data_IF_146313003861
#
_entry.id   IF_146313003861
#
_cell.length_a   1.000
_cell.length_b   1.000
_cell.length_c   1.000
_cell.angle_alpha   90.00
_cell.angle_beta   90.00
_cell.angle_gamma   90.00
#
_symmetry.space_group_name_H-M   'P 1'
#
loop_
_entity.id
_entity.type
_entity.pdbx_description
1 polymer ?
#
# COMPACT_ATOMS: atom_id res chain seq x y z
N UNK A 1 -14.19 -27.37 -3.35
CA UNK A 1 -15.29 -26.54 -4.22
C UNK A 1 -14.87 -25.57 -4.21
N UNK A 2 -13.83 -24.69 -4.61
CA UNK A 2 -13.31 -23.13 -4.40
C UNK A 2 -14.60 -22.69 -5.32
N UNK A 3 -15.43 -21.50 -4.25
CA UNK A 3 -16.03 -20.75 -5.63
C UNK A 3 -15.22 -19.96 -6.20
N UNK A 4 -15.55 -19.33 -7.61
CA UNK A 4 -14.62 -18.33 -7.69
C UNK A 4 -14.51 -17.01 -7.40
N UNK A 5 -14.37 -16.07 -7.05
CA UNK A 5 -14.74 -14.71 -6.31
C UNK A 5 -15.35 -14.13 -7.70
N UNK A 6 -16.41 -13.91 -7.98
CA UNK A 6 -16.88 -13.46 -9.00
C UNK A 6 -16.72 -11.62 -9.40
N UNK A 7 -15.55 -11.42 -10.01
CA UNK A 7 -15.10 -10.13 -10.77
C UNK A 7 -16.38 -8.99 -10.58
N UNK A 8 -16.68 -8.31 -9.63
CA UNK A 8 -17.69 -7.21 -9.36
C UNK A 8 -16.99 -6.10 -10.49
N UNK A 9 -17.80 -6.38 -11.81
CA UNK A 9 -17.56 -5.32 -12.58
C UNK A 9 -15.96 -3.82 -12.28
N UNK A 10 -15.28 -3.34 -12.53
CA UNK A 10 -14.69 -2.70 -12.30
C UNK A 10 -15.22 -1.29 -12.42
N UNK A 11 -16.06 -0.53 -11.96
CA UNK A 11 -16.58 0.56 -12.67
C UNK A 11 -15.30 1.78 -12.84
N UNK A 12 -15.13 1.89 -14.08
CA UNK A 12 -13.81 3.12 -14.35
C UNK A 12 -13.30 3.12 -13.07
N UNK A 13 -12.24 2.36 -12.41
CA UNK A 13 -11.59 2.74 -11.47
C UNK A 13 -10.74 4.05 -11.84
N UNK A 14 -11.44 4.95 -10.90
CA UNK A 14 -10.69 6.08 -10.51
C UNK A 14 -9.21 6.31 -9.69
N UNK A 15 -8.85 4.87 -9.31
CA UNK A 15 -7.66 4.92 -8.61
C UNK A 15 -7.11 3.87 -8.08
N UNK A 16 -6.07 3.56 -7.49
CA UNK A 16 -5.23 2.22 -7.27
C UNK A 16 -4.55 2.13 -5.70
N UNK A 17 -4.61 1.34 -4.89
CA UNK A 17 -4.28 1.34 -3.86
C UNK A 17 -2.73 0.33 -4.08
N UNK A 18 -1.56 0.92 -3.50
CA UNK A 18 -0.19 -0.08 -3.82
C UNK A 18 0.03 -0.18 -2.06
N UNK A 19 -0.08 -1.68 -1.88
CA UNK A 19 0.11 -2.36 -0.52
C UNK A 19 1.64 -3.49 -0.69
N UNK A 20 1.79 -3.21 0.77
CA UNK A 20 3.32 -4.35 0.70
C UNK A 20 4.09 -4.03 2.07
N UNK A 21 5.10 -5.02 2.24
CA UNK A 21 5.61 -4.54 3.47
C UNK A 21 6.73 -3.43 3.22
N UNK A 22 7.53 -3.12 4.53
CA UNK A 22 8.55 -1.84 4.65
C UNK A 22 9.35 -2.56 3.34
N UNK A 23 10.20 -1.30 2.66
CA UNK A 23 11.16 -1.94 1.51
C UNK A 23 10.37 -1.96 0.51
N UNK A 24 9.38 -2.64 0.48
CA UNK A 24 8.69 -2.88 -1.42
C UNK A 24 8.99 -1.98 -1.70
N UNK A 25 8.93 -0.97 -1.85
CA UNK A 25 9.51 0.53 -2.76
C UNK A 25 7.97 1.05 -3.18
N UNK A 26 6.88 1.06 -2.32
CA UNK A 26 5.20 1.67 -2.54
C UNK A 26 5.58 3.25 -2.92
N UNK A 27 5.59 3.60 -2.33
CA UNK A 27 6.40 5.28 -2.59
C UNK A 27 7.09 5.58 -3.62
N UNK A 28 8.13 5.24 -4.11
CA UNK A 28 9.02 5.28 -5.58
C UNK A 28 8.29 5.16 -6.73
N UNK A 29 7.87 3.61 -6.86
CA UNK A 29 7.08 2.79 -7.88
C UNK A 29 5.78 3.76 -8.15
N UNK A 30 4.78 4.48 -6.48
CA UNK A 30 3.77 5.26 -6.52
C UNK A 30 3.80 6.37 -7.79
N UNK A 31 5.06 6.91 -7.38
CA UNK A 31 5.23 8.49 -7.87
C UNK A 31 5.57 8.10 -9.26
N UNK A 32 6.23 6.75 -9.73
CA UNK A 32 6.66 6.77 -11.23
C UNK A 32 5.35 6.28 -11.95
N UNK A 33 4.21 5.12 -11.36
CA UNK A 33 3.44 5.31 -11.69
C UNK A 33 2.41 6.46 -12.20
N UNK A 34 1.70 7.07 -11.06
CA UNK A 34 1.47 8.44 -10.94
C UNK A 34 1.57 9.11 -12.03
N UNK A 35 3.10 9.45 -12.27
CA UNK A 35 3.49 10.65 -13.65
C UNK A 35 3.44 9.47 -15.13
N UNK A 36 3.32 8.04 -14.51
CA UNK A 36 2.86 7.72 -16.21
C UNK A 36 1.24 7.72 -16.48
N UNK A 37 0.74 7.48 -15.23
CA UNK A 37 -0.88 7.60 -15.94
C UNK A 37 -1.32 9.07 -16.01
N UNK A 38 -0.63 10.05 -15.49
CA UNK A 38 -1.02 11.06 -15.06
C UNK A 38 -2.26 11.90 -14.43
N UNK A 39 -1.97 10.87 -13.16
CA UNK A 39 -2.60 10.52 -11.64
C UNK A 39 -1.64 11.43 -10.86
N UNK A 40 -3.05 11.98 -10.03
CA UNK A 40 -2.23 12.33 -8.73
C UNK A 40 -1.10 10.90 -7.64
N UNK A 41 -0.48 11.32 -6.61
CA UNK A 41 0.10 10.05 -5.72
C UNK A 41 -0.34 10.94 -4.71
N UNK A 42 -0.74 10.15 -3.70
CA UNK A 42 -0.46 10.08 -2.48
C UNK A 42 -0.39 9.01 -1.53
N UNK A 43 0.72 9.45 -0.55
CA UNK A 43 1.40 8.43 0.69
C UNK A 43 0.51 8.58 1.95
N UNK A 44 0.02 7.74 2.24
CA UNK A 44 -1.07 7.69 3.13
C UNK A 44 -0.21 8.13 4.52
N UNK A 45 0.67 7.62 4.94
CA UNK A 45 1.92 7.81 6.07
C UNK A 45 2.20 9.19 6.30
N UNK A 46 2.70 9.44 4.95
CA UNK A 46 2.82 11.51 4.67
C UNK A 46 1.76 12.07 4.74
N UNK A 47 0.50 11.48 4.64
CA UNK A 47 -0.57 12.57 4.89
C UNK A 47 -1.44 12.46 6.18
N UNK A 48 -1.28 11.39 6.48
CA UNK A 48 -1.03 11.40 8.36
C UNK A 48 -0.21 12.29 9.35
N UNK A 49 1.11 11.83 9.15
CA UNK A 49 1.96 13.28 8.96
C UNK A 49 1.63 14.07 9.23
N UNK A 50 1.03 15.00 7.82
CA UNK A 50 1.36 16.26 7.52
C UNK A 50 -0.02 16.94 8.66
N UNK A 51 -1.22 15.55 8.54
CA UNK A 51 -2.48 15.74 8.94
C UNK A 51 -2.38 16.30 10.44
N UNK A 52 -1.48 15.70 11.14
CA UNK A 52 -1.02 15.36 12.54
C UNK A 52 -0.51 17.03 12.95
N UNK A 53 0.18 16.99 11.78
CA UNK A 53 2.04 18.16 12.09
C UNK A 53 2.92 17.64 12.91
N UNK A 54 2.90 15.76 12.78
CA UNK A 54 3.83 15.43 14.01
C UNK A 54 4.36 13.98 12.64
N UNK A 55 5.62 13.61 13.17
CA UNK A 55 5.94 11.86 12.65
C UNK A 55 5.07 10.94 13.30
N UNK A 56 4.54 10.09 12.30
CA UNK A 56 4.05 8.62 12.99
C UNK A 56 4.61 8.15 14.11
N UNK A 57 5.67 8.17 14.83
CA UNK A 57 6.34 7.71 16.07
C UNK A 57 5.85 8.65 17.42
N UNK A 58 5.72 10.22 17.08
CA UNK A 58 4.96 10.53 17.61
C UNK A 58 3.76 10.66 17.80
N UNK A 59 3.04 10.47 16.89
CA UNK A 59 1.59 10.38 17.00
C UNK A 59 1.42 8.59 17.71
N UNK A 60 2.12 7.87 17.26
CA UNK A 60 2.44 6.43 18.45
C UNK A 60 2.56 6.99 19.43
N UNK A 61 3.24 7.39 19.95
CA UNK A 61 4.07 7.96 21.71
C UNK A 61 2.61 8.62 22.75
N UNK A 62 1.89 9.70 21.45
CA UNK A 62 1.30 10.25 22.30
C UNK A 62 -0.42 9.68 21.92
N UNK A 63 -0.54 8.30 21.31
CA UNK A 63 -2.13 8.37 21.28
C UNK A 63 -1.71 6.38 21.07
N UNK A 64 -1.19 6.04 21.41
CA UNK A 64 -1.24 4.60 21.51
C UNK A 64 -1.04 4.03 19.90
N UNK A 65 -1.52 2.55 19.98
CA UNK A 65 -1.65 1.84 18.69
C UNK A 65 -3.04 2.10 18.20
N UNK A 66 -4.20 1.75 19.69
CA UNK A 66 -5.01 2.45 19.33
C UNK A 66 -5.74 3.54 18.48
N UNK A 67 -5.13 5.01 18.63
CA UNK A 67 -5.67 6.02 18.63
C UNK A 67 -4.86 5.97 16.95
N UNK A 68 -3.90 5.37 16.89
CA UNK A 68 -2.87 6.17 15.68
C UNK A 68 -3.75 5.05 14.51
N UNK A 69 -4.50 4.08 15.24
CA UNK A 69 -5.39 3.21 14.10
C UNK A 69 -6.29 3.80 13.89
N UNK A 70 -7.12 4.64 14.50
CA UNK A 70 -8.15 5.05 14.40
C UNK A 70 -7.82 6.36 13.46
N UNK A 71 -6.68 7.40 13.83
CA UNK A 71 -6.36 8.50 12.63
C UNK A 71 -6.28 7.79 11.02
N UNK A 72 -5.54 6.80 11.41
CA UNK A 72 -4.92 5.74 9.64
C UNK A 72 -6.42 5.36 9.04
N UNK A 73 -7.28 5.19 9.49
CA UNK A 73 -8.64 4.83 9.10
C UNK A 73 -9.50 6.17 8.60
N UNK A 74 -9.21 6.84 8.98
CA UNK A 74 -10.01 8.21 9.29
C UNK A 74 -9.59 9.20 7.72
N UNK A 75 -7.81 8.65 7.75
CA UNK A 75 -7.39 9.20 6.58
C UNK A 75 -7.48 8.69 5.42
N UNK A 76 -7.74 6.82 5.62
CA UNK A 76 -7.56 5.74 4.36
C UNK A 76 -9.34 6.53 3.61
N UNK A 77 -10.19 6.64 5.05
CA UNK A 77 -11.88 6.61 4.32
C UNK A 77 -11.53 8.20 3.41
N UNK A 78 -10.88 9.03 4.11
CA UNK A 78 -11.16 10.59 3.48
C UNK A 78 -10.58 10.63 2.09
N UNK A 79 -9.29 9.74 2.28
CA UNK A 79 -8.48 9.60 0.84
C UNK A 79 -9.34 8.87 -0.05
N UNK A 80 -10.19 8.19 -0.06
CA UNK A 80 -11.02 7.26 -0.81
C UNK A 80 -12.52 8.17 -1.51
N UNK A 81 -12.63 9.39 -0.84
CA UNK A 81 -13.71 9.57 -1.44
C UNK A 81 -13.20 10.60 -1.87
N UNK A 82 -11.84 11.15 -2.06
CA UNK A 82 -11.21 12.56 -3.05
C UNK A 82 -10.98 11.40 -4.15
N UNK A 83 -10.43 10.07 -4.05
CA UNK A 83 -10.25 9.23 -5.31
C UNK A 83 -11.37 9.37 -6.08
N UNK A 84 -12.71 9.00 -5.40
CA UNK A 84 -14.04 9.09 -6.06
C UNK A 84 -14.21 10.40 -7.11
N UNK A 85 -13.21 11.39 -7.17
CA UNK A 85 -13.56 12.55 -8.13
C UNK A 85 -12.10 12.72 -8.42
N UNK A 86 -10.75 12.46 -8.06
CA UNK A 86 -9.50 12.67 -8.95
C UNK A 86 -8.49 11.46 -8.91
N UNK A 87 -8.40 10.86 -10.39
CA UNK A 87 -7.54 9.73 -10.35
C UNK A 87 -6.54 9.39 -9.85
N UNK A 88 -6.37 8.41 -8.69
CA UNK A 88 -5.18 8.94 -7.98
C UNK A 88 -4.50 7.33 -7.53
N UNK A 89 -2.96 7.65 -7.76
CA UNK A 89 -2.15 6.19 -7.36
C UNK A 89 -1.71 6.23 -5.85
N UNK A 90 -2.61 5.50 -4.53
CA UNK A 90 -2.59 5.50 -3.10
C UNK A 90 -1.46 4.57 -2.62
N UNK A 91 -0.30 4.78 -2.01
CA UNK A 91 0.61 4.22 -1.15
C UNK A 91 0.26 4.21 -0.01
N UNK A 92 -0.59 2.71 0.54
CA UNK A 92 -0.64 2.52 2.04
C UNK A 92 0.58 2.10 2.93
N UNK A 93 0.12 2.52 4.14
CA UNK A 93 1.17 2.11 5.23
C UNK A 93 1.24 0.77 5.01
N UNK A 94 2.30 0.04 5.69
CA UNK A 94 2.29 -1.49 5.51
C UNK A 94 1.68 -1.82 6.86
N UNK A 95 0.89 -1.49 8.06
CA UNK A 95 0.05 -2.31 8.93
C UNK A 95 -0.98 -1.54 8.25
N UNK A 96 -1.43 -0.75 7.77
CA UNK A 96 -2.87 -0.50 7.04
C UNK A 96 -3.89 -2.14 6.94
N UNK A 97 -3.71 -2.96 6.16
CA UNK A 97 -4.43 -3.98 5.80
C UNK A 97 -4.60 -4.89 7.18
N UNK A 98 -3.44 -4.77 8.24
CA UNK A 98 -3.65 -5.58 9.45
C UNK A 98 -5.06 -5.09 10.17
N UNK A 99 -5.46 -4.05 10.18
CA UNK A 99 -6.86 -3.73 10.45
C UNK A 99 -8.33 -4.20 9.50
N UNK A 100 -9.10 -5.06 10.18
CA UNK A 100 -10.09 -5.76 9.57
C UNK A 100 -11.20 -4.61 8.95
N UNK A 101 -11.33 -3.60 9.59
CA UNK A 101 -12.10 -2.17 9.11
C UNK A 101 -11.90 -1.91 7.81
N UNK A 102 -10.05 -1.56 7.61
CA UNK A 102 -9.33 -0.59 6.83
C UNK A 102 -9.62 -1.69 5.11
N UNK A 103 -9.66 -3.09 5.61
CA UNK A 103 -9.56 -4.13 4.68
C UNK A 103 -11.16 -3.86 3.86
N UNK A 104 -12.23 -4.44 4.75
CA UNK A 104 -13.85 -3.53 4.70
C UNK A 104 -13.83 -2.80 3.70
N UNK A 105 -13.27 -1.52 4.42
CA UNK A 105 -13.53 0.30 3.81
C UNK A 105 -13.14 -0.37 2.44
N UNK A 106 -11.41 -0.92 2.12
CA UNK A 106 -10.55 -1.00 0.38
C UNK A 106 -11.81 -1.77 -0.60
N UNK A 107 -12.14 -2.90 0.16
CA UNK A 107 -13.19 -4.18 -0.41
C UNK A 107 -14.33 -3.57 -0.83
N UNK A 108 -14.76 -2.36 -0.09
CA UNK A 108 -16.10 -1.26 -0.41
C UNK A 108 -15.94 -0.34 -1.65
N UNK A 109 -14.50 0.34 -1.57
CA UNK A 109 -14.05 1.22 -2.24
C UNK A 109 -14.62 0.74 -3.97
N UNK A 110 -14.60 -0.77 -4.00
CA UNK A 110 -14.22 -1.20 -5.63
C UNK A 110 -12.68 -0.89 -5.98
N UNK A 111 -11.87 -0.17 -5.56
CA UNK A 111 -10.58 0.07 -6.48
C UNK A 111 -9.83 -1.05 -5.77
N UNK A 112 -8.60 -1.49 -7.16
CA UNK A 112 -7.67 -2.35 -7.22
C UNK A 112 -6.84 -2.19 -5.52
N UNK A 113 -6.44 -3.11 -5.46
CA UNK A 113 -5.08 -3.17 -4.90
C UNK A 113 -3.83 -3.81 -5.22
N UNK A 114 -2.86 -3.44 -5.38
CA UNK A 114 -1.71 -4.10 -5.79
C UNK A 114 -0.76 -4.52 -4.58
N UNK A 115 -0.30 -5.66 -4.82
CA UNK A 115 0.71 -6.00 -3.57
C UNK A 115 1.95 -6.12 -4.38
N UNK A 116 2.88 -5.01 -3.91
CA UNK A 116 4.26 -5.27 -4.44
C UNK A 116 5.39 -6.13 -3.54
N UNK A 117 5.50 -7.49 -3.99
CA UNK A 117 6.23 -8.50 -3.21
C UNK A 117 7.80 -8.95 -3.24
N UNK A 118 8.57 -8.71 -2.56
CA UNK A 118 9.80 -9.23 -2.59
C UNK A 118 10.22 -10.49 -1.68
N UNK A 119 11.35 -11.14 -1.88
CA UNK A 119 11.90 -12.18 -0.64
C UNK A 119 12.15 -11.03 0.81
N UNK A 120 11.96 -11.55 1.66
CA UNK A 120 12.11 -10.87 2.68
C UNK A 120 13.42 -10.27 2.94
N UNK A 121 14.76 -11.34 2.55
CA UNK A 121 15.83 -11.01 2.91
C UNK A 121 15.99 -9.52 1.85
N UNK A 122 15.80 -9.12 1.31
CA UNK A 122 15.78 -8.45 0.10
C UNK A 122 15.31 -6.59 0.76
N UNK A 123 14.17 -6.89 1.23
CA UNK A 123 13.37 -5.96 1.95
C UNK A 123 13.72 -5.38 2.96
N UNK A 124 14.96 -6.51 3.71
CA UNK A 124 15.56 -6.08 5.24
C UNK A 124 16.79 -5.27 4.73
N UNK A 125 17.36 -5.77 3.77
CA UNK A 125 19.04 -5.33 2.94
C UNK A 125 18.24 -3.90 2.49
N UNK A 126 17.43 -3.45 1.45
CA UNK A 126 16.70 -2.12 1.74
C UNK A 126 16.03 -1.50 2.59
N UNK A 127 15.87 -1.69 3.72
CA UNK A 127 15.35 -1.35 4.86
C UNK A 127 16.81 -0.59 5.60
N UNK A 128 17.97 -1.32 5.73
CA UNK A 128 19.06 -1.16 6.43
C UNK A 128 19.92 -0.04 5.66
N UNK A 129 19.65 -0.42 4.45
CA UNK A 129 20.48 0.54 3.31
C UNK A 129 19.77 1.93 3.59
N UNK A 130 18.81 2.79 3.54
CA UNK A 130 17.80 3.50 3.66
C UNK A 130 18.32 4.64 4.37
N UNK A 131 18.19 5.92 4.29
CA UNK A 131 18.96 6.70 5.28
C UNK A 131 17.76 7.05 6.58
N UNK A 132 16.32 7.17 6.10
CA UNK A 132 15.28 6.96 7.40
C UNK A 132 15.78 5.38 7.90
N UNK A 133 15.62 6.04 9.69
CA UNK A 133 15.35 5.10 10.70
C UNK A 133 13.88 4.50 10.45
N UNK A 134 13.72 2.94 10.13
CA UNK A 134 12.71 2.45 10.30
C UNK A 134 12.49 1.29 11.78
N UNK A 135 11.84 1.54 12.51
CA UNK A 135 12.07 1.29 14.04
C UNK A 135 11.36 -0.04 14.20
N UNK A 136 10.40 -0.53 13.22
CA UNK A 136 10.62 -2.14 12.87
C UNK A 136 11.39 -3.33 12.27
N UNK A 137 12.54 -2.68 11.51
CA UNK A 137 13.59 -2.55 11.00
C UNK A 137 15.05 -3.08 11.45
N UNK A 138 14.93 -2.91 13.04
CA UNK A 138 16.10 -3.77 14.13
C UNK A 138 16.20 -4.42 14.45
N UNK A 139 15.67 -5.52 14.39
CA UNK A 139 15.92 -6.62 14.79
C UNK A 139 15.27 -7.97 13.62
N UNK A 140 15.97 -8.58 12.97
CA UNK A 140 15.78 -9.22 11.59
C UNK A 140 15.17 -10.28 11.79
N UNK A 141 15.02 -10.94 12.89
CA UNK A 141 13.70 -12.10 13.57
C UNK A 141 12.17 -11.46 13.78
N UNK A 142 12.02 -10.57 14.32
CA UNK A 142 11.28 -9.73 14.61
C UNK A 142 10.95 -9.41 13.39
N UNK A 143 11.58 -8.75 11.92
CA UNK A 143 11.08 -8.31 11.39
C UNK A 143 10.91 -9.43 9.85
N UNK A 144 11.11 -10.88 10.28
CA UNK A 144 10.72 -11.88 9.15
C UNK A 144 9.19 -12.40 9.75
N UNK A 145 9.47 -12.09 11.47
CA UNK A 145 8.04 -12.82 11.62
C UNK A 145 6.62 -11.97 10.93
N UNK A 146 7.08 -10.47 11.56
CA UNK A 146 6.28 -9.36 11.31
C UNK A 146 5.97 -9.20 9.45
N UNK A 147 6.81 -9.82 8.89
CA UNK A 147 6.67 -9.91 7.19
C UNK A 147 5.72 -11.13 6.95
N UNK A 148 6.12 -12.66 7.43
CA UNK A 148 5.52 -13.72 7.54
C UNK A 148 3.76 -13.54 8.06
N UNK A 149 3.81 -12.41 9.03
CA UNK A 149 2.42 -12.50 9.40
C UNK A 149 1.35 -11.04 8.60
N UNK A 150 2.15 -10.20 8.13
CA UNK A 150 1.30 -9.31 6.88
C UNK A 150 1.24 -9.90 6.10
N UNK A 151 2.10 -10.99 5.23
CA UNK A 151 2.03 -11.33 3.35
C UNK A 151 0.68 -11.74 3.55
N UNK A 152 0.36 -12.69 4.13
CA UNK A 152 -0.87 -13.24 4.00
C UNK A 152 -1.90 -12.08 3.49
N UNK A 153 -1.90 -11.02 4.53
CA UNK A 153 -3.01 -10.58 3.84
C UNK A 153 -2.67 -9.66 2.67
N UNK A 154 -1.53 -8.86 2.84
CA UNK A 154 -1.57 -8.73 1.08
C UNK A 154 -1.43 -9.26 0.12
N UNK A 155 -1.48 -11.07 0.30
CA UNK A 155 -2.28 -11.77 -0.69
C UNK A 155 -3.53 -11.74 -1.07
N UNK A 156 -4.28 -11.09 -0.28
CA UNK A 156 -5.72 -10.85 -0.82
C UNK A 156 -6.11 -9.83 -1.70
N UNK A 157 -4.68 -9.19 -2.47
CA UNK A 157 -5.21 -7.99 -3.52
C UNK A 157 -5.65 -8.55 -4.54
N UNK A 158 -5.64 -7.39 -5.36
CA UNK A 158 -6.08 -7.68 -6.97
C UNK A 158 -5.17 -7.90 -7.89
N UNK A 159 -4.24 -7.71 -7.50
CA UNK A 159 -2.87 -8.38 -8.28
C UNK A 159 -1.50 -8.46 -7.40
N UNK A 160 -0.68 -9.24 -7.65
CA UNK A 160 0.35 -9.06 -6.99
C UNK A 160 1.84 -9.16 -8.11
N UNK A 161 1.94 -8.03 -7.49
CA UNK A 161 3.83 -7.56 -8.70
C UNK A 161 5.10 -8.01 -7.82
N UNK A 162 5.37 -9.20 -8.65
CA UNK A 162 6.72 -9.83 -7.81
C UNK A 162 8.07 -8.48 -8.61
N UNK A 163 8.71 -8.01 -7.35
CA UNK A 163 9.67 -6.51 -7.16
C UNK A 163 11.06 -7.16 -7.67
N UNK A 164 11.47 -8.65 -7.58
CA UNK A 164 12.67 -9.12 -7.16
C UNK A 164 13.79 -8.50 -8.49
N UNK A 165 14.95 -8.30 -8.29
CA UNK A 165 15.53 -7.77 -9.38
C UNK A 165 15.14 -6.66 -10.39
N UNK A 166 14.29 -6.39 -10.80
CA UNK A 166 13.34 -5.19 -11.34
C UNK A 166 13.87 -3.94 -11.12
N UNK A 167 14.23 -2.99 -12.35
CA UNK A 167 13.58 -1.72 -12.28
C UNK A 167 12.34 -1.14 -11.69
N UNK A 168 12.38 -0.15 -10.65
CA UNK A 168 11.49 0.42 -10.31
C UNK A 168 10.55 1.24 -11.96
N UNK A 169 10.96 1.67 -13.06
CA UNK A 169 10.37 1.81 -13.67
C UNK A 169 9.51 0.95 -14.68
N UNK A 170 10.15 -0.49 -14.62
CA UNK A 170 9.80 -1.74 -15.24
C UNK A 170 8.27 -2.02 -14.25
N UNK A 171 8.68 -1.94 -13.30
CA UNK A 171 7.34 -1.93 -12.11
C UNK A 171 6.20 -1.80 -12.21
N UNK A 172 6.42 0.18 -12.40
CA UNK A 172 5.15 0.53 -12.90
C UNK A 172 4.50 0.37 -13.92
N UNK A 173 5.49 0.27 -15.21
CA UNK A 173 5.17 0.12 -16.14
C UNK A 173 4.18 -1.12 -16.41
N UNK A 174 4.53 -2.19 -15.94
CA UNK A 174 3.61 -3.50 -15.46
C UNK A 174 2.32 -3.54 -14.68
N UNK A 175 2.56 -2.43 -13.25
CA UNK A 175 1.14 -1.90 -12.97
C UNK A 175 0.02 -1.30 -13.90
N UNK A 176 0.68 -0.35 -14.24
CA UNK A 176 -0.15 0.46 -15.44
C UNK A 176 -0.75 -0.80 -16.52
N UNK A 177 0.12 -1.93 -17.30
CA UNK A 177 -0.55 -2.35 -17.78
C UNK A 177 -1.92 -3.79 -17.60
N UNK A 178 -1.46 -3.63 -16.37
CA UNK A 178 -2.63 -4.66 -15.70
C UNK A 178 -3.91 -3.54 -15.40
N UNK A 179 -3.42 -2.50 -14.85
CA UNK A 179 -4.66 -1.48 -14.68
C UNK A 179 -5.53 -1.05 -16.19
N UNK A 180 -4.72 -1.28 -17.38
CA UNK A 180 -5.54 -1.22 -18.68
C UNK A 180 -6.37 -2.80 -18.89
N UNK A 181 -5.62 -3.38 -18.85
CA UNK A 181 -6.09 -4.82 -18.88
C UNK A 181 -7.60 -5.08 -17.91
N UNK A 182 -7.69 -4.99 -17.20
CA UNK A 182 -8.50 -5.00 -15.84
C UNK A 182 -9.31 -3.75 -16.29
N UNK A 183 -9.18 -2.76 -17.26
CA UNK A 183 -10.49 -1.50 -17.37
C UNK A 183 -11.38 -2.10 -18.63
N UNK A 184 -10.71 -3.35 -19.51
CA UNK A 184 -10.95 -3.94 -20.31
C UNK A 184 -12.57 -4.71 -20.05
N UNK A 185 -12.25 -5.35 -19.57
CA UNK A 185 -13.01 -6.53 -19.18
C UNK A 185 -14.35 -6.07 -18.17
#
# INVERSE_FOLDING_TARGET
MTRPTTARGLNRSTGVFLVGFMGSGKTTVGELLSRRLGWRFEDLDRRIESWQGSPIPTIFNNHGEAGFRQIEHEALLQLIREMASEPTVAALGGGTLVQPENRSTLEESGLPAIFLDAPVGDLWERCQSAEEERPLARDKNQFQQLYAARRKLYLEAAATIDTTGKDLDAIAAEIASWLALAKAK
#
